data_IF_032139498037
#
_entry.id   IF_032139498037
#
_cell.length_a   1.000
_cell.length_b   1.000
_cell.length_c   1.000
_cell.angle_alpha   90.00
_cell.angle_beta   90.00
_cell.angle_gamma   90.00
#
_symmetry.space_group_name_H-M   'P 1'
#
loop_
_entity.id
_entity.type
_entity.pdbx_description
1 polymer ?
#
# COMPACT_ATOMS: atom_id res chain seq x y z
N UNK A 1 -13.43 -1.52 -5.49
CA UNK A 1 -12.22 -1.44 -5.56
C UNK A 1 -11.49 0.27 -5.24
N UNK A 2 -10.74 0.27 -4.14
CA UNK A 2 -10.28 1.54 -4.05
C UNK A 2 -9.44 1.99 -5.18
N UNK A 3 -9.46 2.35 -6.42
CA UNK A 3 -8.50 2.81 -7.39
C UNK A 3 -8.52 4.42 -8.12
N UNK A 4 -7.35 5.10 -7.75
CA UNK A 4 -7.52 6.25 -8.84
C UNK A 4 -7.92 6.41 -9.69
N UNK A 5 -8.89 6.65 -10.36
CA UNK A 5 -9.73 6.74 -11.84
C UNK A 5 -8.67 7.37 -12.88
N UNK A 6 -8.23 8.51 -12.65
CA UNK A 6 -6.90 9.20 -13.20
C UNK A 6 -5.82 8.74 -13.21
N UNK A 7 -4.83 7.82 -12.38
CA UNK A 7 -3.58 7.21 -12.75
C UNK A 7 -3.51 5.67 -11.89
N UNK A 8 -4.83 5.00 -12.02
CA UNK A 8 -4.77 3.72 -11.51
C UNK A 8 -4.08 3.49 -9.85
N UNK A 9 -3.71 4.21 -9.70
CA UNK A 9 -3.55 3.94 -7.98
C UNK A 9 -4.25 3.34 -7.19
N UNK A 10 -3.85 2.51 -6.38
CA UNK A 10 -4.20 1.62 -5.54
C UNK A 10 -4.30 2.33 -4.31
N UNK A 11 -5.53 2.89 -3.40
CA UNK A 11 -5.63 3.93 -2.05
C UNK A 11 -5.65 2.42 -1.38
N UNK A 12 -5.14 3.37 -0.32
CA UNK A 12 -5.48 2.43 0.94
C UNK A 12 -7.12 2.17 1.39
N UNK A 13 -6.67 0.65 1.75
CA UNK A 13 -7.93 0.12 1.80
C UNK A 13 -8.40 -0.86 3.65
N UNK A 14 -9.52 -0.32 3.95
CA UNK A 14 -9.78 -0.88 5.18
C UNK A 14 -9.27 -2.65 5.06
N UNK A 15 -9.09 -3.32 5.99
CA UNK A 15 -9.25 -4.71 6.70
C UNK A 15 -10.44 -5.26 6.06
N UNK A 16 -11.34 -4.63 6.54
CA UNK A 16 -13.42 -4.72 6.54
C UNK A 16 -13.51 -4.59 5.14
N UNK A 17 -13.42 -3.92 4.47
CA UNK A 17 -13.51 -3.58 2.60
C UNK A 17 -12.97 -4.49 2.18
N UNK A 18 -11.85 -4.82 2.40
CA UNK A 18 -11.11 -5.45 2.05
C UNK A 18 -11.40 -7.30 2.01
N UNK A 19 -12.19 -7.69 3.17
CA UNK A 19 -13.34 -9.17 3.18
C UNK A 19 -14.26 -8.61 2.28
N UNK A 20 -14.94 -8.12 2.33
CA UNK A 20 -16.41 -7.80 1.78
C UNK A 20 -16.43 -7.53 -0.02
N UNK A 21 -15.12 -7.13 -0.45
CA UNK A 21 -14.28 -7.61 -1.74
C UNK A 21 -14.06 -9.07 -2.21
N UNK A 22 -13.40 -9.63 -1.45
CA UNK A 22 -12.84 -10.84 -1.17
C UNK A 22 -13.54 -11.95 -1.26
N UNK A 23 -14.49 -12.16 -0.41
CA UNK A 23 -15.15 -13.09 0.19
C UNK A 23 -16.67 -12.81 -0.06
N UNK A 24 -17.03 -14.47 -0.70
CA UNK A 24 -18.83 -13.85 -0.95
C UNK A 24 -19.78 -13.58 -0.02
N UNK A 25 -20.67 -12.85 -0.30
CA UNK A 25 -21.78 -11.76 0.78
C UNK A 25 -22.59 -13.01 1.57
N UNK A 26 -21.88 -12.77 2.80
CA UNK A 26 -23.01 -13.38 3.99
C UNK A 26 -21.84 -14.50 4.17
N UNK A 27 -20.73 -14.79 3.38
CA UNK A 27 -19.65 -15.89 3.87
C UNK A 27 -18.83 -15.93 4.94
N UNK A 28 -18.67 -14.65 5.65
CA UNK A 28 -17.77 -14.42 6.29
C UNK A 28 -17.89 -14.72 7.33
N UNK A 29 -16.60 -15.51 8.39
CA UNK A 29 -17.03 -16.05 9.68
C UNK A 29 -15.68 -15.72 10.28
N UNK A 30 -15.75 -14.62 11.41
CA UNK A 30 -14.23 -13.95 12.02
C UNK A 30 -14.09 -15.01 12.87
N UNK A 31 -12.68 -15.44 13.22
CA UNK A 31 -11.84 -16.26 14.30
C UNK A 31 -10.83 -15.27 14.93
N UNK A 32 -11.39 -15.59 16.09
CA UNK A 32 -10.50 -14.90 17.30
C UNK A 32 -10.82 -13.65 17.33
N UNK A 33 -11.86 -13.26 17.24
CA UNK A 33 -11.95 -11.30 17.10
C UNK A 33 -11.83 -10.48 18.43
N UNK A 34 -12.38 -11.37 19.90
CA UNK A 34 -12.34 -11.05 20.65
C UNK A 34 -10.66 -11.04 21.57
N UNK A 35 -9.82 -11.27 20.70
CA UNK A 35 -8.32 -11.27 21.30
C UNK A 35 -7.73 -10.15 21.08
N UNK A 36 -7.13 -9.77 22.39
CA UNK A 36 -6.59 -8.46 22.76
C UNK A 36 -5.14 -8.21 23.30
N UNK A 37 -4.58 -7.49 22.93
CA UNK A 37 -2.83 -7.54 22.90
C UNK A 37 -3.00 -6.64 24.65
N UNK A 38 -1.60 -7.47 25.42
CA UNK A 38 -1.88 -7.15 26.92
C UNK A 38 0.09 -5.91 26.52
N UNK A 39 0.24 -6.16 27.68
CA UNK A 39 1.54 -5.26 27.84
C UNK A 39 2.34 -5.80 28.90
N UNK A 40 2.88 -7.01 28.51
CA UNK A 40 3.70 -7.97 29.38
C UNK A 40 5.18 -6.74 30.25
N UNK A 41 5.52 -6.50 28.82
CA UNK A 41 6.83 -5.45 29.90
C UNK A 41 6.52 -4.10 30.03
N UNK A 42 5.61 -3.43 30.02
CA UNK A 42 4.83 -2.48 30.77
C UNK A 42 5.87 -1.55 29.95
N UNK A 43 5.95 -1.57 28.25
CA UNK A 43 6.31 -0.26 27.44
C UNK A 43 6.00 1.01 27.78
N UNK A 44 7.30 2.10 28.52
CA UNK A 44 6.62 3.24 28.56
C UNK A 44 7.19 3.92 27.39
N UNK A 45 6.74 4.53 26.07
CA UNK A 45 7.40 5.56 25.47
C UNK A 45 7.13 7.45 25.98
N UNK A 46 8.31 7.84 25.40
CA UNK A 46 8.10 9.25 25.92
C UNK A 46 6.94 9.88 25.92
N UNK A 47 6.17 9.76 24.71
CA UNK A 47 4.81 10.27 24.31
C UNK A 47 3.60 9.54 25.27
N UNK A 48 3.70 8.39 25.47
CA UNK A 48 2.17 7.62 26.01
C UNK A 48 2.58 6.27 26.18
N UNK A 49 2.00 5.60 27.16
CA UNK A 49 1.89 4.44 27.47
C UNK A 49 1.53 3.33 26.59
N UNK A 50 2.09 2.19 26.13
CA UNK A 50 1.56 1.36 24.73
C UNK A 50 0.41 1.20 25.34
N UNK A 51 -0.23 0.58 26.03
CA UNK A 51 -1.89 0.60 26.31
C UNK A 51 -2.82 1.91 26.12
N UNK A 52 -2.60 2.66 26.14
CA UNK A 52 -2.99 3.36 26.12
C UNK A 52 -3.50 3.67 24.56
N UNK A 53 -1.93 3.35 23.63
CA UNK A 53 -2.03 3.55 21.98
C UNK A 53 -3.10 2.90 21.90
N UNK A 54 -2.93 1.52 21.96
CA UNK A 54 -4.06 0.58 21.33
C UNK A 54 -4.93 1.06 21.53
N UNK A 55 -5.80 1.50 23.16
CA UNK A 55 -6.87 1.72 22.59
C UNK A 55 -7.09 2.92 21.80
N UNK A 56 -6.49 3.73 21.83
CA UNK A 56 -6.82 4.80 20.65
C UNK A 56 -6.61 4.36 19.85
N UNK A 57 -6.20 3.49 19.18
CA UNK A 57 -6.46 2.65 17.55
C UNK A 57 -7.75 1.89 17.56
N UNK A 58 -7.68 1.41 18.38
CA UNK A 58 -9.16 -0.04 18.62
C UNK A 58 -9.93 1.10 18.49
N UNK A 59 -10.26 2.29 19.63
CA UNK A 59 -11.05 3.13 19.23
C UNK A 59 -11.70 3.87 17.77
N UNK A 60 -10.41 3.98 17.02
CA UNK A 60 -10.25 4.70 15.78
C UNK A 60 -10.70 3.80 14.85
N UNK A 61 -10.88 2.36 14.96
CA UNK A 61 -11.16 1.57 13.69
C UNK A 61 -11.84 0.72 14.00
N UNK A 62 -11.96 0.80 15.40
CA UNK A 62 -13.30 -1.11 15.48
C UNK A 62 -12.31 -2.07 15.58
N UNK A 63 -11.22 -2.02 15.39
CA UNK A 63 -10.63 -3.41 15.28
C UNK A 63 -9.87 -3.88 16.53
N UNK A 64 -9.77 -4.82 17.35
CA UNK A 64 -9.64 -5.50 18.35
C UNK A 64 -7.91 -5.35 17.74
N UNK A 65 -6.88 -5.69 16.98
CA UNK A 65 -5.79 -5.41 16.85
C UNK A 65 -5.65 -5.35 15.00
N UNK A 66 -4.70 -5.49 14.64
CA UNK A 66 -3.84 -4.94 13.41
C UNK A 66 -4.17 -5.97 12.19
N UNK A 67 -5.23 -7.45 12.51
CA UNK A 67 -5.17 -8.62 11.83
C UNK A 67 -6.66 -9.30 11.91
N UNK A 68 -7.46 -9.17 11.00
CA UNK A 68 -8.40 -9.89 11.03
C UNK A 68 -8.12 -10.71 10.34
N UNK A 69 -9.15 -11.84 11.00
CA UNK A 69 -8.67 -13.87 9.90
C UNK A 69 -9.91 -14.00 10.47
N UNK A 70 -10.44 -15.24 9.65
CA UNK A 70 -11.55 -15.81 9.66
C UNK A 70 -11.49 -16.95 8.39
N UNK A 71 -12.97 -17.20 8.39
CA UNK A 71 -13.10 -18.01 6.95
C UNK A 71 -14.53 -18.06 6.46
N UNK A 72 -14.36 -18.03 4.93
CA UNK A 72 -15.28 -17.17 3.63
C UNK A 72 -15.02 -18.34 2.85
N UNK A 73 -16.05 -18.05 1.84
CA UNK A 73 -16.24 -18.55 0.50
C UNK A 73 -15.90 -17.80 -0.79
N UNK A 74 -15.06 -18.05 -1.68
CA UNK A 74 -14.77 -17.02 -2.39
C UNK A 74 -15.19 -18.08 -3.84
N UNK A 75 -15.84 -17.28 -4.65
CA UNK A 75 -16.76 -18.41 -5.63
C UNK A 75 -17.03 -19.61 -5.26
N UNK A 76 -18.22 -19.72 -4.39
CA UNK A 76 -18.21 -20.81 -3.62
C UNK A 76 -16.69 -21.71 -2.95
N UNK A 77 -15.63 -21.35 -3.38
CA UNK A 77 -14.63 -22.15 -2.66
C UNK A 77 -14.50 -21.50 -1.04
N UNK A 78 -14.67 -22.80 -0.17
CA UNK A 78 -13.82 -22.57 1.24
C UNK A 78 -12.24 -21.98 1.25
N UNK A 79 -12.42 -21.00 1.87
CA UNK A 79 -11.08 -20.59 2.18
C UNK A 79 -10.95 -20.12 3.26
N UNK A 80 -9.30 -20.19 4.11
CA UNK A 80 -9.23 -19.27 5.07
C UNK A 80 -8.44 -17.79 4.81
N UNK A 81 -9.04 -16.81 5.25
CA UNK A 81 -8.12 -15.47 4.69
C UNK A 81 -7.96 -14.76 6.38
N UNK A 82 -6.33 -14.15 6.36
CA UNK A 82 -6.12 -13.26 6.85
C UNK A 82 -5.90 -11.65 6.16
N UNK A 83 -6.26 -10.49 7.03
CA UNK A 83 -6.19 -9.61 6.36
C UNK A 83 -5.76 -8.43 7.14
N UNK A 84 -4.48 -7.95 7.11
CA UNK A 84 -3.28 -6.76 7.87
C UNK A 84 -4.04 -5.52 7.48
N UNK A 85 -4.15 -4.65 8.35
CA UNK A 85 -5.07 -3.50 9.01
C UNK A 85 -3.70 -2.35 9.19
N UNK A 86 -3.32 -1.63 7.80
CA UNK A 86 -2.22 -0.63 8.36
C UNK A 86 -3.09 0.56 9.06
N UNK A 87 -4.43 1.44 9.36
CA UNK A 87 -4.45 1.74 10.28
C UNK A 87 -4.40 1.41 11.35
N UNK A 88 -4.31 0.26 12.18
CA UNK A 88 -3.92 -0.15 13.43
C UNK A 88 -2.74 -0.11 13.22
N UNK A 89 -1.97 0.85 14.26
CA UNK A 89 -0.54 1.09 14.69
C UNK A 89 0.37 0.51 13.79
N UNK A 90 0.14 1.09 12.00
CA UNK A 90 0.78 1.26 11.03
C UNK A 90 1.12 -0.66 10.50
N UNK A 91 0.07 -1.57 11.36
CA UNK A 91 -0.24 -3.06 10.26
C UNK A 91 1.27 -3.47 11.24
N UNK A 92 1.58 -3.06 12.72
CA UNK A 92 3.03 -3.43 13.24
C UNK A 92 2.43 -5.46 13.95
N UNK A 93 3.36 -6.12 13.44
CA UNK A 93 2.93 -7.53 13.95
C UNK A 93 3.20 -7.89 15.40
N UNK A 94 2.32 -7.43 16.49
CA UNK A 94 2.44 -8.02 17.97
C UNK A 94 2.35 -9.08 17.70
N UNK A 95 2.27 -9.77 19.50
CA UNK A 95 1.89 -11.25 19.71
C UNK A 95 0.62 -11.64 18.97
N UNK A 96 -0.30 -10.74 19.63
CA UNK A 96 -1.62 -11.23 18.96
C UNK A 96 -1.80 -11.58 17.29
N UNK A 97 -0.96 -10.66 16.97
CA UNK A 97 -1.22 -10.74 15.33
C UNK A 97 -0.46 -12.07 15.11
N UNK A 98 0.48 -12.35 15.20
CA UNK A 98 1.38 -13.72 15.21
C UNK A 98 0.47 -14.75 15.94
N UNK A 99 -0.25 -14.75 16.43
CA UNK A 99 -1.21 -15.88 17.45
C UNK A 99 -2.74 -15.57 16.52
N UNK A 100 -3.01 -14.88 15.93
CA UNK A 100 -4.08 -15.06 14.99
C UNK A 100 -3.50 -15.30 13.72
N UNK A 101 -2.34 -14.98 13.08
CA UNK A 101 -2.39 -16.04 11.81
C UNK A 101 -1.61 -17.28 11.97
N UNK A 102 -1.21 -17.82 13.30
CA UNK A 102 -0.57 -19.24 13.14
C UNK A 102 -1.95 -19.80 13.98
N UNK A 103 -2.93 -19.48 14.22
CA UNK A 103 -4.28 -20.12 14.49
C UNK A 103 -4.56 -20.11 13.28
N UNK A 104 -5.19 -19.27 12.42
CA UNK A 104 -5.36 -19.52 10.81
C UNK A 104 -4.73 -20.58 9.86
N UNK A 105 -3.29 -20.35 10.39
CA UNK A 105 -2.82 -21.67 9.28
C UNK A 105 -3.13 -23.10 10.00
N UNK A 106 -3.10 -23.42 10.91
CA UNK A 106 -3.24 -24.06 11.70
C UNK A 106 -4.60 -25.10 11.58
N UNK A 107 -6.00 -23.82 11.61
CA UNK A 107 -6.65 -24.21 11.31
C UNK A 107 -7.21 -24.80 9.28
N UNK A 108 -6.30 -23.97 8.62
CA UNK A 108 -6.43 -23.99 7.32
C UNK A 108 -6.03 -25.80 6.67
N UNK A 109 -4.50 -26.13 7.90
CA UNK A 109 -3.74 -27.02 7.66
C UNK A 109 -4.66 -28.19 7.96
N UNK A 110 -5.39 -28.13 9.00
CA UNK A 110 -6.70 -29.37 9.79
C UNK A 110 -7.51 -29.71 8.69
N UNK A 111 -8.04 -28.27 8.46
CA UNK A 111 -9.57 -28.47 7.38
C UNK A 111 -9.11 -28.49 5.67
N UNK A 112 -7.84 -28.89 5.51
CA UNK A 112 -7.61 -28.45 3.90
C UNK A 112 -7.89 -27.57 2.99
N UNK A 113 -7.71 -26.28 3.91
CA UNK A 113 -8.45 -24.94 3.25
C UNK A 113 -7.43 -24.15 2.24
N UNK A 114 -7.85 -23.42 1.13
CA UNK A 114 -6.91 -22.54 0.75
C UNK A 114 -6.30 -21.69 2.04
N UNK A 115 -5.50 -21.24 2.18
CA UNK A 115 -4.89 -19.75 3.01
C UNK A 115 -4.92 -18.54 1.98
N UNK A 116 -5.45 -17.47 2.61
CA UNK A 116 -5.04 -16.14 1.81
C UNK A 116 -4.84 -15.40 2.86
N UNK A 117 -3.38 -14.77 2.53
CA UNK A 117 -2.85 -13.88 3.77
C UNK A 117 -2.54 -12.75 2.74
N UNK A 118 -3.15 -11.55 3.25
CA UNK A 118 -3.04 -10.09 2.70
C UNK A 118 -2.64 -9.06 3.57
N UNK A 119 -1.10 -8.98 3.27
CA UNK A 119 0.15 -8.48 4.34
C UNK A 119 -0.25 -6.73 3.96
N UNK A 120 -0.16 -6.13 4.66
CA UNK A 120 0.52 -4.27 4.28
C UNK A 120 1.15 -4.44 5.52
N UNK A 121 2.93 -4.16 5.05
CA UNK A 121 3.71 -3.57 5.98
C UNK A 121 4.49 -3.04 5.30
N UNK A 122 5.46 -1.89 6.06
CA UNK A 122 6.35 -0.44 5.47
C UNK A 122 7.27 -0.55 5.36
N UNK A 123 7.76 -1.18 4.29
CA UNK A 123 9.50 -1.20 3.80
C UNK A 123 9.85 0.12 4.31
N UNK A 124 10.68 0.46 5.10
CA UNK A 124 11.70 0.97 5.26
C UNK A 124 12.56 1.00 4.51
N UNK A 125 12.98 1.16 3.32
CA UNK A 125 14.05 1.08 2.84
C UNK A 125 15.03 2.18 3.23
N UNK A 126 16.32 1.38 4.42
CA UNK A 126 17.02 2.63 4.65
C UNK A 126 17.84 2.68 3.97
N UNK A 127 17.59 3.97 2.87
CA UNK A 127 18.63 4.80 2.48
C UNK A 127 19.01 5.44 3.23
N UNK A 128 20.19 6.22 3.98
CA UNK A 128 20.70 7.07 4.64
C UNK A 128 20.03 8.79 4.59
N UNK A 129 19.98 8.72 5.57
CA UNK A 129 19.72 10.82 5.87
C UNK A 129 18.71 11.45 5.00
N UNK A 130 17.33 11.46 5.04
CA UNK A 130 16.73 12.64 4.66
C UNK A 130 15.30 12.97 6.06
N UNK A 131 16.14 13.64 7.01
CA UNK A 131 15.58 14.58 7.79
C UNK A 131 14.15 16.04 7.34
N UNK A 132 13.16 15.48 6.45
CA UNK A 132 12.38 15.86 5.58
C UNK A 132 10.88 15.97 6.50
N UNK A 133 10.07 17.05 6.86
CA UNK A 133 9.04 17.07 7.81
C UNK A 133 8.33 16.27 7.82
N UNK A 134 7.51 15.82 9.33
CA UNK A 134 6.91 14.58 9.68
C UNK A 134 5.58 14.91 8.22
N UNK A 135 5.34 14.06 7.79
CA UNK A 135 4.19 14.16 7.26
C UNK A 135 3.05 13.44 7.88
N UNK A 136 2.43 14.59 8.66
CA UNK A 136 1.45 13.89 9.60
C UNK A 136 0.54 12.62 9.29
N UNK A 137 -0.08 12.16 10.11
CA UNK A 137 -0.59 10.79 10.18
C UNK A 137 -2.01 11.20 9.62
N UNK A 138 -2.06 11.71 8.36
CA UNK A 138 -3.41 11.67 7.83
C UNK A 138 -3.71 10.62 6.89
N UNK A 139 -5.28 9.46 7.42
CA UNK A 139 -6.01 8.94 6.77
C UNK A 139 -5.82 8.49 5.32
N UNK A 140 -5.86 9.72 5.20
CA UNK A 140 -5.22 9.92 3.30
C UNK A 140 -4.48 10.61 2.75
N UNK A 141 -3.06 10.23 1.84
CA UNK A 141 -1.72 11.02 1.56
C UNK A 141 -2.74 12.57 1.20
N UNK A 142 -2.27 13.52 1.88
CA UNK A 142 -2.63 14.67 1.83
C UNK A 142 -1.28 16.04 1.41
N UNK A 143 -1.46 16.21 0.50
CA UNK A 143 -0.39 17.63 0.06
C UNK A 143 -0.48 18.54 0.88
N UNK A 144 0.55 19.62 1.40
CA UNK A 144 0.81 20.38 1.92
C UNK A 144 -0.53 21.32 2.19
N UNK A 145 -1.21 21.37 0.67
CA UNK A 145 -2.39 22.15 0.87
C UNK A 145 -3.59 21.65 1.41
N UNK A 146 -3.50 20.38 1.92
CA UNK A 146 -5.25 19.37 2.38
C UNK A 146 -5.80 18.55 1.74
N UNK A 147 -5.36 18.56 -0.05
CA UNK A 147 -6.17 17.90 -0.65
C UNK A 147 -5.84 16.49 -0.16
N UNK A 148 -7.17 15.44 -0.17
CA UNK A 148 -6.55 14.06 -0.68
C UNK A 148 -6.02 14.11 -1.93
N UNK A 149 -4.89 13.31 -2.41
CA UNK A 149 -4.31 13.09 -3.02
C UNK A 149 -3.71 11.16 -3.01
N UNK A 150 -3.59 11.20 -4.58
CA UNK A 150 -3.28 10.10 -4.57
C UNK A 150 -1.53 9.85 -4.54
N UNK A 151 -1.01 9.10 -3.76
CA UNK A 151 0.18 9.20 -3.63
C UNK A 151 1.66 8.72 -4.77
N UNK A 152 1.10 8.17 -5.81
CA UNK A 152 1.51 8.38 -7.37
C UNK A 152 0.68 9.29 -8.07
N UNK A 153 -0.30 10.17 -8.29
CA UNK A 153 -0.32 10.99 -9.03
C UNK A 153 -0.34 12.56 -8.40
N UNK A 154 1.10 13.07 -9.05
CA UNK A 154 1.38 14.02 -9.00
C UNK A 154 0.27 14.88 -9.78
N UNK A 155 -0.37 14.76 -10.51
CA UNK A 155 -1.05 15.74 -11.46
C UNK A 155 -2.25 16.14 -10.18
N UNK A 156 -1.94 17.26 -9.80
CA UNK A 156 -2.94 18.52 -9.74
C UNK A 156 -4.04 18.80 -10.59
N UNK A 157 -4.46 17.99 -10.93
CA UNK A 157 -5.52 18.65 -12.43
C UNK A 157 -7.07 18.54 -11.88
N UNK A 158 -6.97 18.13 -10.93
CA UNK A 158 -8.69 18.71 -10.53
C UNK A 158 -8.93 19.96 -9.96
N UNK A 159 -9.00 21.19 -10.92
CA UNK A 159 -9.30 22.51 -9.85
C UNK A 159 -9.73 22.22 -9.04
N UNK A 160 -9.39 22.97 -7.94
CA UNK A 160 -9.85 22.82 -6.58
C UNK A 160 -11.01 24.26 -6.81
N UNK A 161 -12.00 23.92 -7.32
CA UNK A 161 -13.09 24.69 -7.11
C UNK A 161 -13.11 25.64 -5.75
N UNK A 162 -12.65 26.48 -5.37
CA UNK A 162 -12.53 27.64 -4.45
C UNK A 162 -13.70 27.70 -4.99
N UNK A 163 -14.83 27.87 -4.28
CA UNK A 163 -16.20 28.74 -4.93
C UNK A 163 -16.08 29.92 -4.68
N UNK A 164 -15.07 30.87 -5.07
CA UNK A 164 -15.33 32.08 -5.39
C UNK A 164 -16.11 32.75 -6.43
N UNK A 165 -17.28 33.31 -6.66
CA UNK A 165 -17.93 33.97 -7.95
C UNK A 165 -17.07 34.16 -9.04
N UNK A 166 -17.00 33.39 -10.19
CA UNK A 166 -16.44 34.19 -11.55
C UNK A 166 -16.06 35.20 -11.63
N UNK A 167 -14.75 35.96 -11.13
CA UNK A 167 -14.25 37.47 -11.74
C UNK A 167 -12.81 37.56 -11.57
N UNK A 168 -12.32 38.05 -12.94
CA UNK A 168 -10.93 38.09 -13.09
C UNK A 168 -10.42 39.32 -12.56
N UNK A 169 -8.96 39.05 -12.27
CA UNK A 169 -8.31 40.39 -12.42
C UNK A 169 -7.93 40.75 -10.60
N UNK A 170 -6.57 39.92 -9.82
CA UNK A 170 -5.99 40.35 -8.90
C UNK A 170 -4.12 41.03 -8.82
N UNK A 171 -4.32 42.40 -8.41
CA UNK A 171 -3.45 43.37 -9.24
C UNK A 171 -2.08 43.85 -7.81
N UNK A 172 -2.25 43.16 -6.34
CA UNK A 172 -1.12 43.90 -5.59
C UNK A 172 -0.84 42.93 -4.53
N UNK A 173 0.69 42.36 -4.24
CA UNK A 173 1.23 41.84 -3.18
C UNK A 173 2.14 42.62 -2.61
N UNK A 174 1.89 42.47 -1.24
CA UNK A 174 3.17 43.14 -0.33
C UNK A 174 3.81 41.87 0.67
N UNK A 175 4.72 41.73 0.67
CA UNK A 175 5.40 40.67 1.44
C UNK A 175 6.25 40.97 2.52
N UNK A 176 6.05 40.23 3.48
CA UNK A 176 6.82 40.79 5.48
C UNK A 176 7.87 39.93 5.07
N UNK A 177 9.07 39.74 5.03
CA UNK A 177 9.84 38.71 4.98
C UNK A 177 10.32 38.43 7.22
N UNK A 178 9.53 37.56 7.71
CA UNK A 178 9.80 37.14 9.19
C UNK A 178 10.89 35.76 8.75
N UNK A 179 11.28 35.76 10.18
CA UNK A 179 12.38 35.02 10.38
C UNK A 179 13.21 33.82 9.66
N UNK A 180 11.91 32.97 9.13
CA UNK A 180 12.54 32.26 7.86
C UNK A 180 10.87 31.77 7.15
N UNK A 181 9.94 32.63 6.68
CA UNK A 181 8.59 32.73 5.91
C UNK A 181 8.31 33.45 5.21
N UNK A 182 6.93 33.45 4.23
CA UNK A 182 6.81 34.26 3.86
C UNK A 182 5.52 34.82 3.85
N UNK A 183 5.24 35.90 4.43
CA UNK A 183 3.35 36.28 4.51
C UNK A 183 3.07 37.52 3.38
N UNK A 184 1.94 36.70 2.21
CA UNK A 184 1.83 37.45 1.12
C UNK A 184 0.15 38.21 1.38
N UNK A 185 0.34 38.91 1.23
CA UNK A 185 -1.33 39.98 1.20
C UNK A 185 -1.48 40.02 -0.22
N UNK A 186 -2.50 39.33 -0.69
CA UNK A 186 -3.20 39.73 -1.90
C UNK A 186 -4.34 40.65 -2.05
N UNK A 187 -4.61 41.58 -2.60
CA UNK A 187 -5.34 42.43 -3.06
C UNK A 187 -6.20 42.45 -3.97
N UNK A 188 -7.37 42.09 -3.93
CA UNK A 188 -8.22 42.59 -5.43
C UNK A 188 -8.30 43.68 -5.94
N UNK A 189 -8.35 43.68 -7.48
CA UNK A 189 -7.98 44.77 -8.13
C UNK A 189 -9.19 45.21 -7.88
N UNK A 190 -10.38 45.40 -7.76
CA UNK A 190 -12.03 45.61 -8.42
C UNK A 190 -12.31 45.97 -7.10
N UNK A 191 -12.56 44.94 -6.01
CA UNK A 191 -12.83 44.94 -4.60
C UNK A 191 -12.33 45.30 -3.21
N UNK A 192 -11.15 45.70 -3.79
CA UNK A 192 -10.12 46.09 -2.96
C UNK A 192 -10.35 45.28 -1.30
N UNK A 193 -10.60 44.15 -0.90
CA UNK A 193 -10.58 42.51 -0.78
C UNK A 193 -9.09 42.17 -0.31
N UNK A 194 -8.34 42.37 1.14
CA UNK A 194 -7.05 41.52 0.63
C UNK A 194 -7.55 40.31 1.58
N UNK A 195 -6.69 39.05 1.03
CA UNK A 195 -6.03 37.81 1.34
C UNK A 195 -5.03 37.77 1.95
N UNK A 196 -4.93 36.99 3.08
CA UNK A 196 -3.52 36.94 3.91
C UNK A 196 -3.29 35.81 3.40
N UNK A 197 -1.97 34.51 3.27
CA UNK A 197 -1.69 33.85 2.94
C UNK A 197 0.07 33.51 3.30
N UNK A 198 -0.34 32.38 3.99
CA UNK A 198 1.26 32.35 5.19
C UNK A 198 1.45 31.02 4.38
N UNK A 199 3.17 31.26 3.90
CA UNK A 199 4.02 30.12 3.36
C UNK A 199 5.21 29.84 4.83
N UNK A 200 5.28 29.01 5.26
CA UNK A 200 6.06 28.12 6.03
C UNK A 200 7.38 28.20 5.32
N UNK A 201 8.56 28.04 6.09
CA UNK A 201 10.03 27.87 5.29
C UNK A 201 10.34 26.84 5.10
N UNK A 202 10.92 26.84 3.62
CA UNK A 202 11.53 26.15 2.93
C UNK A 202 11.38 26.04 1.17
N UNK A 203 10.21 26.50 0.10
CA UNK A 203 10.02 26.40 -0.72
C UNK A 203 10.51 27.93 -1.00
N UNK A 204 11.15 27.79 -2.00
CA UNK A 204 11.52 29.34 -3.04
C UNK A 204 9.86 30.06 -3.64
N UNK A 205 10.18 31.46 -3.66
CA UNK A 205 9.19 32.18 -3.84
C UNK A 205 9.27 32.29 -5.55
N UNK A 206 8.04 32.42 -6.50
CA UNK A 206 8.24 32.47 -7.34
C UNK A 206 7.67 34.03 -8.12
N UNK A 207 7.30 34.86 -7.41
CA UNK A 207 6.00 35.69 -7.96
C UNK A 207 7.10 37.23 -7.34
N UNK A 208 6.70 38.04 -7.93
CA UNK A 208 7.61 38.95 -7.40
C UNK A 208 6.61 40.00 -7.11
N UNK A 209 7.29 41.34 -6.38
CA UNK A 209 6.41 42.14 -5.70
C UNK A 209 5.72 43.19 -7.17
N UNK A 210 4.73 43.39 -7.27
CA UNK A 210 3.83 44.10 -8.35
C UNK A 210 3.14 43.61 -9.97
N UNK A 211 3.45 42.07 -9.49
CA UNK A 211 3.09 40.81 -10.28
C UNK A 211 1.59 40.56 -10.39
N UNK A 212 1.29 40.76 -11.61
CA UNK A 212 -0.19 40.13 -11.61
C UNK A 212 -0.38 38.75 -11.71
N UNK A 213 -0.97 38.13 -10.92
CA UNK A 213 -1.57 36.51 -10.64
C UNK A 213 -2.81 36.36 -10.85
N UNK A 214 -2.64 35.13 -11.64
CA UNK A 214 -4.00 34.01 -12.11
C UNK A 214 -4.29 32.99 -10.90
N UNK A 215 -5.64 33.08 -11.00
CA UNK A 215 -6.45 32.08 -10.29
C UNK A 215 -5.77 30.75 -10.67
N UNK A 216 -5.31 30.24 -9.50
CA UNK A 216 -4.62 28.63 -9.38
C UNK A 216 -2.97 28.87 -9.90
N UNK A 217 -2.85 29.33 -9.98
CA UNK A 217 -0.85 30.28 -10.22
C UNK A 217 -0.51 29.48 -8.66
N UNK A 218 0.71 28.31 -9.04
CA UNK A 218 1.31 28.56 -7.89
C UNK A 218 2.11 29.50 -7.51
N UNK A 219 2.15 30.12 -6.06
CA UNK A 219 3.30 30.85 -5.68
C UNK A 219 4.55 30.61 -5.27
N UNK A 220 5.07 28.93 -5.00
CA UNK A 220 6.22 28.67 -4.73
C UNK A 220 6.62 27.73 -5.30
N UNK A 221 7.93 26.97 -5.44
CA UNK A 221 8.98 26.21 -6.06
C UNK A 221 8.62 24.68 -5.18
N UNK A 222 8.54 23.99 -6.17
CA UNK A 222 8.36 22.46 -4.86
C UNK A 222 9.86 22.24 -4.71
N UNK A 223 10.16 22.21 -3.47
CA UNK A 223 11.65 21.84 -3.21
C UNK A 223 11.53 20.29 -2.93
N UNK A 224 10.17 19.47 -3.24
CA UNK A 224 10.66 17.82 -2.46
C UNK A 224 11.84 17.19 -4.04
N UNK A 225 12.43 16.97 -3.50
CA UNK A 225 13.62 15.79 -4.50
C UNK A 225 13.66 14.50 -4.30
N UNK A 226 12.63 14.12 -3.43
CA UNK A 226 12.00 12.88 -3.04
C UNK A 226 11.04 11.63 -3.89
N UNK A 227 10.62 10.69 -3.85
CA UNK A 227 9.87 10.16 -4.86
C UNK A 227 9.55 8.92 -3.75
N UNK A 228 8.08 8.39 -3.86
CA UNK A 228 7.84 7.14 -3.28
C UNK A 228 7.70 5.91 -4.27
N UNK A 229 8.79 5.10 -4.25
CA UNK A 229 8.14 3.62 -5.66
C UNK A 229 8.20 2.33 -4.88
N UNK A 230 7.43 2.08 -5.14
CA UNK A 230 6.70 0.33 -5.21
C UNK A 230 7.65 -0.48 -6.64
N UNK A 231 8.10 -1.77 -5.28
CA UNK A 231 8.15 -2.44 -6.63
C UNK A 231 7.18 -4.29 -6.76
N UNK A 232 6.99 -4.78 -7.40
CA UNK A 232 6.46 -5.77 -7.62
C UNK A 232 7.55 -6.95 -7.14
N UNK A 233 6.62 -8.34 -6.27
CA UNK A 233 7.69 -9.16 -6.56
C UNK A 233 6.97 -10.48 -6.22
N UNK A 234 7.29 -11.11 -7.03
CA UNK A 234 6.41 -12.58 -6.57
C UNK A 234 7.20 -14.01 -6.36
N UNK A 235 6.83 -14.43 -5.07
CA UNK A 235 7.43 -15.68 -4.68
C UNK A 235 6.86 -16.90 -4.19
N UNK A 236 7.17 -17.66 -5.51
CA UNK A 236 6.53 -19.50 -5.29
C UNK A 236 6.59 -20.02 -4.57
N UNK A 237 6.33 -20.39 -3.48
CA UNK A 237 6.13 -21.16 -2.51
C UNK A 237 6.07 -22.86 -3.03
N UNK A 238 7.13 -22.96 -2.87
CA UNK A 238 7.25 -24.65 -3.66
C UNK A 238 7.30 -25.87 -2.87
N UNK A 239 6.65 -26.93 -3.19
CA UNK A 239 6.64 -27.87 -1.81
C UNK A 239 7.67 -29.17 -2.40
N UNK A 240 8.87 -29.44 -1.17
CA UNK A 240 10.14 -30.25 -1.94
C UNK A 240 9.54 -31.41 -2.68
N UNK A 241 8.44 -32.00 -2.51
CA UNK A 241 7.64 -32.73 -2.63
C UNK A 241 7.14 -33.19 -4.40
N UNK A 242 6.58 -31.81 -4.67
CA UNK A 242 6.62 -31.33 -6.21
C UNK A 242 7.94 -31.05 -6.93
N UNK A 243 9.04 -30.87 -6.03
CA UNK A 243 9.83 -30.70 -6.92
C UNK A 243 11.09 -32.17 -7.21
N UNK A 244 10.93 -32.88 -6.15
CA UNK A 244 11.57 -34.11 -6.08
C UNK A 244 11.00 -34.82 -7.14
N UNK A 245 10.10 -34.91 -7.09
CA UNK A 245 8.61 -35.62 -8.51
C UNK A 245 9.45 -35.28 -9.52
N UNK A 246 9.20 -33.48 -10.20
CA UNK A 246 9.72 -33.47 -11.49
C UNK A 246 11.21 -33.87 -11.95
N UNK A 247 11.94 -33.82 -10.77
CA UNK A 247 12.81 -34.73 -10.97
C UNK A 247 13.16 -36.11 -11.83
N UNK A 248 12.29 -36.92 -10.66
CA UNK A 248 12.09 -38.49 -11.32
C UNK A 248 11.28 -38.47 -12.52
N UNK A 249 10.67 -37.09 -12.69
CA UNK A 249 9.85 -37.69 -14.20
C UNK A 249 10.79 -37.05 -15.37
N UNK A 250 11.56 -36.19 -14.84
CA UNK A 250 12.85 -35.86 -16.30
C UNK A 250 13.39 -36.93 -16.35
N UNK A 251 13.96 -37.51 -15.34
CA UNK A 251 14.97 -38.77 -15.32
C UNK A 251 13.90 -39.63 -16.34
N UNK A 252 13.06 -40.15 -16.09
CA UNK A 252 12.26 -41.28 -16.54
C UNK A 252 12.42 -40.98 -18.40
N UNK A 253 11.69 -39.28 -18.52
CA UNK A 253 11.91 -38.83 -19.98
C UNK A 253 13.23 -38.99 -20.50
N UNK A 254 14.01 -38.83 -19.95
CA UNK A 254 15.46 -38.78 -20.97
C UNK A 254 15.65 -40.14 -21.28
N UNK A 255 15.67 -41.19 -20.11
CA UNK A 255 15.82 -42.66 -20.10
C UNK A 255 14.97 -43.26 -21.27
N UNK A 256 13.63 -42.98 -21.00
CA UNK A 256 12.84 -43.46 -22.56
C UNK A 256 13.45 -42.81 -23.57
N UNK A 257 13.71 -41.77 -23.82
CA UNK A 257 14.69 -41.23 -24.80
C UNK A 257 15.46 -41.98 -25.54
N UNK A 258 16.74 -42.34 -24.77
CA UNK A 258 17.89 -43.11 -24.92
C UNK A 258 17.47 -44.50 -24.99
N UNK A 259 16.75 -45.27 -24.44
CA UNK A 259 16.13 -46.06 -24.86
C UNK A 259 15.39 -46.77 -26.64
N UNK A 260 14.43 -45.36 -26.75
CA UNK A 260 14.04 -45.48 -28.32
C UNK A 260 15.44 -45.51 -29.14
N UNK A 261 16.27 -44.06 -29.00
CA UNK A 261 17.02 -44.11 -29.96
C UNK A 261 18.18 -45.46 -30.03
N UNK A 262 18.23 -46.15 -28.86
CA UNK A 262 19.38 -47.80 -28.88
C UNK A 262 18.14 -48.52 -29.42
N UNK A 263 16.91 -48.36 -29.26
CA UNK A 263 16.19 -49.86 -29.87
C UNK A 263 15.75 -49.74 -31.65
N UNK A 264 15.77 -47.83 -32.20
CA UNK A 264 15.79 -47.60 -33.61
C UNK A 264 17.15 -48.31 -33.89
N UNK A 265 18.74 -47.96 -33.30
CA UNK A 265 19.81 -48.43 -33.52
C UNK A 265 20.03 -49.81 -33.86
N UNK A 266 19.46 -50.57 -33.24
CA UNK A 266 19.18 -51.89 -32.93
C UNK A 266 18.32 -52.52 -34.02
N UNK A 267 17.29 -51.79 -34.29
CA UNK A 267 16.07 -52.23 -35.16
C UNK A 267 17.21 -51.81 -36.68
N UNK A 268 17.82 -50.76 -37.04
CA UNK A 268 18.57 -50.19 -38.00
C UNK A 268 19.87 -50.95 -38.75
N UNK A 269 20.49 -51.88 -37.46
CA UNK A 269 21.47 -52.52 -38.10
C UNK A 269 20.96 -54.18 -38.48
N UNK A 270 19.66 -54.46 -38.00
CA UNK A 270 19.19 -55.78 -38.49
C UNK A 270 18.36 -56.10 -39.34
N UNK A 271 18.00 -54.62 -40.02
CA UNK A 271 17.43 -54.42 -41.38
C UNK A 271 18.64 -54.72 -42.57
N UNK A 272 19.60 -53.94 -42.00
CA UNK A 272 20.67 -53.78 -42.65
C UNK A 272 21.39 -55.29 -43.28
N UNK A 273 21.19 -56.31 -42.73
CA UNK A 273 21.38 -57.87 -42.32
C UNK A 273 20.41 -58.52 -42.86
N UNK A 274 19.02 -57.87 -42.90
CA UNK A 274 18.03 -59.24 -44.04
C UNK A 274 17.59 -58.43 -45.46
N UNK A 275 18.14 -57.39 -45.75
CA UNK A 275 17.94 -56.76 -46.83
C UNK A 275 16.34 -56.39 -47.20
N UNK A 276 15.62 -56.37 -46.28
CA UNK A 276 14.80 -56.07 -46.24
C UNK A 276 13.85 -54.98 -45.48
N UNK A 277 13.33 -53.86 -45.81
CA UNK A 277 12.92 -52.58 -44.85
C UNK A 277 11.56 -52.74 -44.53
#
# INVERSE_FOLDING_TARGET
MNICEQCGYYLKISSSDRIELSVDPGTWDPMDDGMVSLDPIEFHSEEEPYKDRIYSYQKKTGLTEAVQTGTGQLNGIPVAIGVMDFQFMGGSMGSVVGEKITRLIEYATNKPLPLILVITYLIKVSSERLVGPKQAGFENPREATGRIVCANCHLANKPVILRFRKRSGYSKQNHTKRKRGYEITITDALDGRQVVDIIPPGPDLRVSEGESIKLDQPLTSNPNVGGFGQGDAEIVLQDPLRVQGLLFFLASVVLAQIFLVLKKKQFEKVQLSEMNF
#
